data_IF_127761954153
#
_entry.id   IF_127761954153
#
_cell.length_a   1.000
_cell.length_b   1.000
_cell.length_c   1.000
_cell.angle_alpha   90.00
_cell.angle_beta   90.00
_cell.angle_gamma   90.00
#
_symmetry.space_group_name_H-M   'P 1'
#
loop_
_entity.id
_entity.type
_entity.pdbx_description
1 polymer ?
#
# COMPACT_ATOMS: atom_id res chain seq x y z
N UNK A 1 -21.03 8.22 21.86
CA UNK A 1 -19.29 9.06 22.45
C UNK A 1 -18.60 9.80 21.58
N UNK A 2 -18.33 9.12 20.76
CA UNK A 2 -17.45 9.41 20.01
C UNK A 2 -18.01 10.95 19.46
N UNK A 3 -19.03 10.70 18.63
CA UNK A 3 -19.42 12.11 17.71
C UNK A 3 -19.14 13.09 18.52
N UNK A 4 -20.00 12.96 20.11
CA UNK A 4 -20.15 14.33 21.22
C UNK A 4 -18.81 15.05 21.72
N UNK A 5 -17.85 13.72 21.71
CA UNK A 5 -16.07 14.29 22.13
C UNK A 5 -16.03 14.78 20.59
N UNK A 6 -16.35 14.32 19.35
CA UNK A 6 -15.68 15.56 18.40
C UNK A 6 -16.62 17.17 18.66
N UNK A 7 -17.38 16.68 18.59
CA UNK A 7 -18.70 18.38 19.09
C UNK A 7 -18.16 19.66 19.36
N UNK A 8 -17.61 18.68 20.59
CA UNK A 8 -16.67 19.52 21.54
C UNK A 8 -15.92 19.98 21.27
N UNK A 9 -15.05 19.14 20.97
CA UNK A 9 -13.61 19.45 20.25
C UNK A 9 -13.79 20.41 18.77
N UNK A 10 -14.76 20.87 18.22
CA UNK A 10 -14.24 21.45 17.22
C UNK A 10 -15.50 22.77 17.92
N UNK A 11 -15.90 22.72 18.46
CA UNK A 11 -16.65 23.89 18.95
C UNK A 11 -15.27 24.74 19.86
N UNK A 12 -14.50 24.19 20.67
CA UNK A 12 -13.44 24.55 21.35
C UNK A 12 -12.32 25.41 19.88
N UNK A 13 -12.31 24.05 19.00
CA UNK A 13 -11.15 24.48 17.80
C UNK A 13 -11.89 26.15 17.22
N UNK A 14 -12.88 26.29 16.89
CA UNK A 14 -13.86 27.19 16.24
C UNK A 14 -13.52 28.66 17.30
N UNK A 15 -13.39 28.23 19.01
CA UNK A 15 -13.31 29.38 19.45
C UNK A 15 -11.76 29.87 19.83
N UNK A 16 -10.53 29.04 19.40
CA UNK A 16 -9.55 29.31 19.50
C UNK A 16 -8.75 30.03 18.23
N UNK A 17 -9.03 29.56 17.11
CA UNK A 17 -8.92 29.08 15.84
C UNK A 17 -9.20 29.79 14.71
N UNK A 18 -10.05 31.23 14.83
CA UNK A 18 -10.82 31.41 14.07
C UNK A 18 -10.31 32.23 12.75
N UNK A 19 -8.96 32.44 12.79
CA UNK A 19 -8.31 33.16 11.65
C UNK A 19 -7.15 31.98 11.23
N UNK A 20 -7.31 30.53 11.65
CA UNK A 20 -6.16 29.49 10.55
C UNK A 20 -7.10 29.00 9.65
N UNK A 21 -7.32 29.60 8.72
CA UNK A 21 -8.31 28.96 7.34
C UNK A 21 -7.74 27.97 6.28
N UNK A 22 -6.57 27.39 6.76
CA UNK A 22 -6.06 26.28 6.00
C UNK A 22 -6.63 25.18 6.11
N UNK A 23 -6.86 24.62 5.04
CA UNK A 23 -7.96 23.20 5.24
C UNK A 23 -7.33 21.94 5.83
N UNK A 24 -5.80 21.39 5.71
CA UNK A 24 -4.68 21.23 6.55
C UNK A 24 -4.34 21.06 7.75
N UNK A 25 -4.76 22.28 8.43
CA UNK A 25 -4.49 22.44 9.55
C UNK A 25 -5.54 21.74 10.19
N UNK A 26 -6.96 22.00 9.88
CA UNK A 26 -7.81 20.98 10.52
C UNK A 26 -7.72 19.67 10.31
N UNK A 27 -7.31 19.36 9.12
CA UNK A 27 -7.34 18.06 9.22
C UNK A 27 -6.23 17.26 10.42
N UNK A 28 -4.92 17.57 10.15
CA UNK A 28 -4.07 17.87 11.16
C UNK A 28 -4.68 17.57 13.12
N UNK A 29 -5.25 18.74 13.08
CA UNK A 29 -6.03 18.76 14.59
C UNK A 29 -7.09 17.99 14.87
N UNK A 30 -7.75 17.37 13.38
CA UNK A 30 -8.75 16.28 14.01
C UNK A 30 -7.51 14.65 14.12
N UNK A 31 -6.93 14.69 12.83
CA UNK A 31 -6.20 13.31 13.17
C UNK A 31 -5.78 12.98 15.09
N UNK A 32 -5.04 14.05 14.81
CA UNK A 32 -4.39 14.32 16.35
C UNK A 32 -5.28 14.07 17.83
N UNK A 33 -6.00 14.95 17.75
CA UNK A 33 -7.16 14.75 18.61
C UNK A 33 -8.10 13.24 18.70
N UNK A 34 -8.36 13.02 17.84
CA UNK A 34 -8.70 11.49 17.67
C UNK A 34 -7.98 10.29 17.66
N UNK A 35 -6.48 10.16 17.29
CA UNK A 35 -5.45 9.46 17.65
C UNK A 35 -5.00 9.73 19.11
N UNK A 36 -4.84 10.56 19.89
CA UNK A 36 -5.17 10.58 21.59
C UNK A 36 -6.24 10.16 22.11
N UNK A 37 -7.39 10.09 21.67
CA UNK A 37 -8.62 9.96 21.93
C UNK A 37 -8.56 8.52 21.74
N UNK A 38 -8.23 8.02 21.33
CA UNK A 38 -8.51 6.32 20.40
C UNK A 38 -7.34 5.63 21.50
N UNK A 39 -6.32 6.33 21.35
CA UNK A 39 -5.44 5.47 21.82
C UNK A 39 -5.73 5.24 23.63
N UNK A 40 -6.03 7.00 24.72
CA UNK A 40 -7.17 6.75 25.78
C UNK A 40 -7.78 5.49 26.41
N UNK A 41 -8.82 5.65 25.16
CA UNK A 41 -10.28 4.77 25.30
C UNK A 41 -10.13 3.42 24.61
N UNK A 42 -9.14 2.75 23.66
CA UNK A 42 -9.13 1.54 23.34
C UNK A 42 -8.09 0.90 24.15
N UNK A 43 -8.07 -0.01 25.14
CA UNK A 43 -7.33 -1.05 25.37
C UNK A 43 -6.99 -2.49 24.73
N UNK A 44 -7.68 -2.79 24.14
CA UNK A 44 -7.95 -3.85 23.26
C UNK A 44 -6.40 -3.84 22.14
N UNK A 45 -5.41 -4.30 22.08
CA UNK A 45 -4.52 -4.68 21.08
C UNK A 45 -5.15 -5.50 19.67
N UNK A 46 -6.49 -6.21 19.56
CA UNK A 46 -7.02 -6.85 18.39
C UNK A 46 -8.34 -6.34 18.05
N UNK A 47 -8.41 -4.79 17.82
CA UNK A 47 -9.60 -4.06 17.54
C UNK A 47 -9.74 -4.23 16.12
N UNK A 48 -11.30 -4.17 15.68
CA UNK A 48 -11.58 -4.79 14.57
C UNK A 48 -11.59 -2.98 13.83
N UNK A 49 -11.29 -3.39 12.54
CA UNK A 49 -11.10 -2.40 11.34
C UNK A 49 -11.96 -1.42 11.21
N UNK A 50 -13.29 -2.15 10.92
CA UNK A 50 -15.03 -1.79 10.51
C UNK A 50 -15.41 -0.73 12.24
N UNK A 51 -14.83 -1.23 13.00
CA UNK A 51 -15.13 -0.78 14.48
C UNK A 51 -14.19 0.62 14.26
N UNK A 52 -12.71 0.39 14.45
CA UNK A 52 -11.93 1.40 14.23
C UNK A 52 -12.23 2.54 13.11
N UNK A 53 -12.78 2.46 11.88
CA UNK A 53 -13.17 3.13 11.23
C UNK A 53 -14.28 4.00 11.28
N UNK A 54 -15.21 3.13 11.94
CA UNK A 54 -16.76 3.95 12.24
C UNK A 54 -16.50 4.75 13.59
N UNK A 55 -15.40 4.39 14.55
CA UNK A 55 -15.76 5.62 15.98
C UNK A 55 -14.43 6.55 15.40
N UNK A 56 -13.79 6.67 14.34
CA UNK A 56 -13.14 7.91 13.81
C UNK A 56 -14.09 8.79 12.74
N UNK A 57 -14.79 8.02 12.23
CA UNK A 57 -15.89 8.77 11.49
C UNK A 57 -16.85 9.55 11.97
N UNK A 58 -17.59 8.93 12.81
CA UNK A 58 -18.14 9.51 14.15
C UNK A 58 -17.99 10.65 14.70
N UNK A 59 -16.47 10.11 15.38
CA UNK A 59 -15.47 11.66 15.88
C UNK A 59 -15.22 12.67 14.97
N UNK A 60 -14.73 12.64 13.80
CA UNK A 60 -14.68 13.76 12.40
C UNK A 60 -15.67 14.13 12.62
N UNK A 61 -17.18 13.48 12.24
CA UNK A 61 -18.33 14.05 12.02
C UNK A 61 -18.93 15.22 13.11
N UNK A 62 -18.48 14.57 14.15
CA UNK A 62 -18.94 15.79 15.29
C UNK A 62 -17.96 16.56 15.44
N UNK A 63 -16.60 16.63 15.24
CA UNK A 63 -15.73 17.75 15.01
C UNK A 63 -16.37 18.67 13.82
N UNK A 64 -16.31 18.03 13.00
CA UNK A 64 -17.03 19.31 11.57
C UNK A 64 -18.06 19.96 12.19
N UNK A 65 -19.21 18.83 12.76
CA UNK A 65 -20.26 20.29 13.15
C UNK A 65 -20.13 21.28 14.06
N UNK A 66 -19.08 20.75 15.16
CA UNK A 66 -18.82 22.01 16.17
C UNK A 66 -17.60 22.75 15.85
N UNK A 67 -17.02 22.73 14.74
CA UNK A 67 -16.04 23.54 14.33
C UNK A 67 -16.67 24.48 13.39
N UNK A 68 -18.14 24.03 12.45
CA UNK A 68 -18.94 24.67 11.08
C UNK A 68 -18.12 24.74 9.98
N UNK A 69 -17.59 23.68 9.99
CA UNK A 69 -16.67 23.56 8.18
C UNK A 69 -17.02 21.74 8.36
N UNK A 70 -17.25 22.04 7.11
CA UNK A 70 -16.90 20.34 5.96
C UNK A 70 -15.68 20.06 5.20
N UNK A 71 -15.14 18.83 5.49
CA UNK A 71 -13.51 18.90 4.96
C UNK A 71 -13.35 17.01 4.75
N UNK A 72 -13.15 16.94 3.65
CA UNK A 72 -12.65 15.51 3.51
C UNK A 72 -11.25 14.93 4.35
N UNK A 73 -11.99 13.96 5.33
CA UNK A 73 -11.23 13.09 6.34
C UNK A 73 -11.31 11.59 6.57
N UNK A 74 -10.07 10.72 6.34
CA UNK A 74 -9.72 9.62 6.79
C UNK A 74 -9.58 9.43 8.05
N UNK A 75 -10.10 9.18 9.64
CA UNK A 75 -9.15 9.28 10.52
C UNK A 75 -8.76 8.03 10.82
N UNK A 76 -7.13 8.27 11.14
CA UNK A 76 -7.05 6.53 10.98
C UNK A 76 -5.58 6.72 12.81
N UNK A 77 -5.61 6.19 13.62
CA UNK A 77 -4.92 6.17 15.00
C UNK A 77 -4.07 5.46 14.65
N UNK A 78 -2.68 6.60 14.19
CA UNK A 78 -1.49 6.04 14.59
C UNK A 78 -0.33 6.33 15.57
N UNK A 79 0.37 5.42 16.04
CA UNK A 79 1.30 5.88 16.57
C UNK A 79 2.40 6.43 16.33
N UNK A 80 2.54 5.86 15.23
CA UNK A 80 4.09 6.36 14.14
C UNK A 80 3.39 6.89 12.93
N UNK A 81 4.34 7.12 12.64
CA UNK A 81 4.93 8.23 10.76
C UNK A 81 4.24 7.47 9.39
N UNK A 82 3.65 8.03 9.02
CA UNK A 82 3.34 7.33 7.69
C UNK A 82 3.26 8.19 6.76
N UNK A 83 4.13 7.54 5.59
CA UNK A 83 4.41 8.28 4.36
C UNK A 83 3.29 7.68 2.90
N UNK A 84 2.94 8.36 1.89
CA UNK A 84 2.36 7.58 0.86
C UNK A 84 3.12 7.73 -0.17
N UNK A 85 3.94 6.95 -1.31
CA UNK A 85 4.48 6.77 -2.11
C UNK A 85 3.80 6.88 -3.83
N UNK A 86 3.45 7.38 -4.37
CA UNK A 86 2.93 8.18 -5.68
C UNK A 86 4.02 7.88 -6.97
N UNK A 87 4.25 7.05 -8.05
CA UNK A 87 4.79 7.42 -9.39
C UNK A 87 3.49 8.12 -10.21
N UNK A 88 3.72 9.09 -10.63
CA UNK A 88 2.65 9.64 -11.84
C UNK A 88 2.81 9.12 -12.69
N UNK A 89 1.47 8.64 -13.86
CA UNK A 89 1.65 8.71 -14.63
C UNK A 89 1.63 10.18 -15.64
N UNK A 90 0.91 10.23 -17.26
CA UNK A 90 1.15 10.94 -17.49
C UNK A 90 -0.33 12.03 -17.34
N UNK A 91 -1.08 11.69 -16.71
CA UNK A 91 -2.66 12.07 -16.54
C UNK A 91 -2.33 12.84 -14.82
N UNK A 92 -2.46 14.18 -15.41
CA UNK A 92 -2.62 15.05 -14.28
C UNK A 92 -3.55 15.09 -13.27
N UNK A 93 -4.85 14.84 -14.18
CA UNK A 93 -5.94 15.13 -13.63
C UNK A 93 -6.40 13.80 -12.57
N UNK A 94 -5.97 12.56 -12.88
CA UNK A 94 -5.50 11.53 -12.08
C UNK A 94 -5.28 11.75 -10.56
N UNK A 95 -3.92 12.17 -10.94
CA UNK A 95 -2.93 12.20 -9.81
C UNK A 95 -3.82 13.09 -9.01
N UNK A 96 -4.17 14.28 -9.34
CA UNK A 96 -4.90 15.24 -8.29
C UNK A 96 -5.84 14.66 -7.68
N UNK A 97 -7.13 13.56 -8.39
CA UNK A 97 -8.07 12.73 -7.53
C UNK A 97 -6.90 11.93 -6.53
N UNK A 98 -5.89 11.17 -6.84
CA UNK A 98 -5.18 10.55 -6.09
C UNK A 98 -4.78 11.43 -4.80
N UNK A 99 -3.96 12.52 -4.94
CA UNK A 99 -3.78 13.54 -3.68
C UNK A 99 -4.73 14.52 -2.91
N UNK A 100 -5.87 13.96 -3.77
CA UNK A 100 -7.00 14.26 -2.92
C UNK A 100 -7.64 13.67 -1.82
N UNK A 101 -7.36 12.04 -2.42
CA UNK A 101 -7.62 11.29 -1.34
C UNK A 101 -6.85 10.99 -0.18
N UNK A 102 -5.18 11.16 -0.40
CA UNK A 102 -4.09 10.74 0.34
C UNK A 102 -4.07 12.11 1.54
N UNK A 103 -4.92 13.68 0.84
CA UNK A 103 -4.34 14.48 1.68
C UNK A 103 -5.80 14.05 2.98
N UNK A 104 -6.70 13.55 2.62
CA UNK A 104 -7.60 12.89 3.43
C UNK A 104 -7.13 11.79 5.07
N UNK A 105 -5.33 11.36 4.77
CA UNK A 105 -4.89 10.47 5.35
C UNK A 105 -3.91 11.26 6.35
N UNK A 106 -4.00 10.69 7.77
CA UNK A 106 -2.97 11.10 8.58
C UNK A 106 -1.43 11.27 8.24
N UNK A 107 -0.92 11.58 6.56
CA UNK A 107 0.45 11.13 6.42
C UNK A 107 1.33 12.19 6.91
N UNK A 108 2.35 12.37 7.31
CA UNK A 108 3.93 13.00 7.48
C UNK A 108 4.02 13.47 6.31
N UNK A 109 4.22 12.47 4.95
CA UNK A 109 4.42 13.14 3.48
C UNK A 109 4.20 12.41 2.19
N UNK A 110 3.97 13.31 1.69
CA UNK A 110 3.76 12.49 0.18
C UNK A 110 5.21 12.43 -0.79
N UNK A 111 5.50 11.08 -1.50
CA UNK A 111 6.41 11.17 -1.77
C UNK A 111 6.09 11.42 -3.51
N UNK A 112 6.09 12.24 -4.55
CA UNK A 112 5.99 12.25 -5.81
C UNK A 112 7.04 11.80 -6.83
N UNK A 113 6.83 10.89 -7.07
CA UNK A 113 8.01 10.65 -8.00
C UNK A 113 7.20 10.42 -9.80
N UNK A 114 8.14 11.35 -10.29
CA UNK A 114 7.60 11.58 -12.34
C UNK A 114 8.80 12.30 -13.02
N UNK A 115 8.79 11.71 -14.59
CA UNK A 115 9.58 12.05 -15.77
C UNK A 115 9.90 13.95 -15.60
N UNK A 116 8.30 14.15 -15.45
CA UNK A 116 8.68 15.56 -16.38
C UNK A 116 7.51 16.79 -15.69
N UNK A 117 7.83 17.38 -14.03
CA UNK A 117 6.93 17.91 -13.42
C UNK A 117 6.42 19.42 -14.09
N UNK A 118 5.21 19.52 -13.94
CA UNK A 118 4.15 20.30 -14.25
C UNK A 118 4.86 22.10 -13.46
N UNK A 119 4.07 22.88 -13.76
CA UNK A 119 4.71 24.00 -13.04
C UNK A 119 3.23 23.97 -11.65
N UNK A 120 2.17 23.59 -11.90
CA UNK A 120 1.27 23.04 -10.81
C UNK A 120 1.80 21.75 -9.92
N UNK A 121 2.61 21.15 -10.12
CA UNK A 121 3.29 20.46 -9.03
C UNK A 121 4.17 21.09 -8.80
N UNK A 122 5.34 21.94 -8.91
CA UNK A 122 5.77 22.54 -8.62
C UNK A 122 5.21 23.74 -7.36
N UNK A 123 4.03 24.06 -8.11
CA UNK A 123 3.09 25.21 -6.86
C UNK A 123 2.66 24.17 -5.91
N UNK A 124 1.94 22.98 -6.07
CA UNK A 124 1.79 22.40 -4.93
C UNK A 124 2.97 22.05 -3.71
N UNK A 125 4.45 21.45 -4.47
CA UNK A 125 5.57 21.44 -3.01
C UNK A 125 5.99 22.64 -2.85
N UNK A 126 5.86 23.62 -3.38
CA UNK A 126 6.19 24.45 -2.36
C UNK A 126 5.15 25.29 -1.43
N UNK A 127 3.71 25.26 -1.77
CA UNK A 127 2.91 25.39 -1.12
C UNK A 127 2.35 24.54 0.18
N UNK A 128 2.66 23.29 -0.08
CA UNK A 128 2.79 21.78 0.76
C UNK A 128 3.92 21.34 1.06
N UNK A 129 4.34 21.97 2.53
CA UNK A 129 5.29 20.60 3.42
C UNK A 129 5.87 19.61 3.08
N UNK A 130 4.75 19.07 3.48
CA UNK A 130 4.58 17.55 3.04
C UNK A 130 4.55 16.74 1.71
N UNK A 131 4.57 17.75 0.81
CA UNK A 131 5.03 16.85 -0.28
C UNK A 131 6.20 17.00 -0.86
N UNK A 132 6.66 15.92 -1.04
CA UNK A 132 8.39 15.81 -1.92
C UNK A 132 7.57 15.59 -3.15
N UNK A 133 8.89 15.87 -3.94
CA UNK A 133 8.76 16.08 -5.36
C UNK A 133 10.76 15.09 -6.07
N UNK A 134 10.23 14.10 -5.99
CA UNK A 134 11.37 13.25 -7.10
C UNK A 134 11.41 13.44 -8.64
N UNK A 135 12.71 13.67 -9.07
CA UNK A 135 12.16 13.57 -10.63
C UNK A 135 13.43 13.21 -11.03
N UNK A 136 12.99 12.59 -12.90
CA UNK A 136 14.17 11.48 -13.13
C UNK A 136 13.74 12.18 -14.55
N UNK A 137 14.89 12.66 -15.46
CA UNK A 137 14.77 13.11 -16.17
C UNK A 137 14.17 12.32 -17.56
N UNK A 138 14.36 10.83 -17.59
CA UNK A 138 14.07 9.61 -18.48
C UNK A 138 12.51 9.21 -17.90
N UNK A 139 12.74 8.44 -18.80
CA UNK A 139 11.33 7.64 -19.15
C UNK A 139 10.97 6.77 -17.54
N UNK A 140 10.33 7.17 -16.48
CA UNK A 140 10.34 6.70 -15.63
C UNK A 140 9.66 5.24 -15.11
N UNK A 141 10.13 3.92 -15.14
CA UNK A 141 9.38 2.70 -14.89
C UNK A 141 8.60 2.34 -13.55
N UNK A 142 7.60 2.67 -13.20
CA UNK A 142 6.62 3.24 -12.32
C UNK A 142 7.23 2.07 -11.04
N UNK A 143 7.49 0.80 -10.84
CA UNK A 143 8.29 0.58 -9.92
C UNK A 143 9.59 0.79 -9.22
N UNK A 144 9.76 1.29 -10.09
CA UNK A 144 11.76 1.91 -10.06
C UNK A 144 11.05 3.44 -9.46
N UNK A 145 10.43 3.79 -9.91
CA UNK A 145 9.86 5.07 -9.70
C UNK A 145 9.89 5.02 -8.12
N UNK A 146 8.15 4.55 -7.61
CA UNK A 146 7.75 3.53 -6.61
C UNK A 146 9.52 3.13 -5.46
N UNK A 147 10.13 2.88 -5.71
CA UNK A 147 11.35 2.29 -5.09
C UNK A 147 12.33 3.49 -4.43
N UNK A 148 12.34 4.40 -5.78
CA UNK A 148 13.27 5.51 -5.24
C UNK A 148 12.19 6.55 -4.41
N UNK A 149 10.77 6.61 -4.72
CA UNK A 149 10.28 7.69 -3.54
C UNK A 149 10.48 6.77 -2.05
N UNK A 150 9.96 5.71 -1.70
CA UNK A 150 10.13 4.51 -0.80
C UNK A 150 11.25 4.70 0.22
N UNK A 151 12.68 4.81 -0.75
CA UNK A 151 13.73 5.44 0.09
C UNK A 151 13.68 7.18 0.10
N UNK A 152 13.30 7.92 -0.26
CA UNK A 152 13.05 9.32 -0.25
C UNK A 152 12.48 9.38 1.21
N UNK A 153 11.32 8.60 1.51
CA UNK A 153 10.68 8.55 3.13
C UNK A 153 11.68 8.40 4.10
N UNK A 154 11.45 9.13 5.22
CA UNK A 154 11.90 8.37 6.25
C UNK A 154 10.86 7.74 7.92
N UNK A 155 9.73 7.46 6.86
CA UNK A 155 8.08 7.16 7.71
C UNK A 155 8.53 5.87 8.28
N UNK A 156 7.91 5.31 9.44
CA UNK A 156 7.70 4.07 10.02
C UNK A 156 6.98 3.30 8.76
N UNK A 157 5.60 3.82 8.37
CA UNK A 157 5.01 3.01 7.08
C UNK A 157 5.21 3.94 5.78
N UNK A 158 5.21 3.01 4.77
CA UNK A 158 4.91 3.25 3.65
C UNK A 158 3.99 2.49 2.94
N UNK A 159 2.90 3.56 2.41
CA UNK A 159 1.52 3.63 1.50
C UNK A 159 2.32 3.53 0.01
N UNK A 160 2.27 2.72 -0.98
CA UNK A 160 2.34 2.55 -2.24
C UNK A 160 1.11 2.88 -3.07
N UNK A 161 0.72 3.40 -4.09
CA UNK A 161 -0.82 3.78 -4.82
C UNK A 161 -0.03 4.22 -6.02
N UNK A 162 -1.20 3.78 -6.78
CA UNK A 162 -1.42 4.09 -8.38
C UNK A 162 -1.53 5.33 -8.38
N UNK A 163 -0.57 6.13 -9.34
CA UNK A 163 -0.74 7.86 -10.32
C UNK A 163 -1.92 7.47 -10.81
N UNK A 164 -2.66 6.77 -11.42
CA UNK A 164 -3.47 6.32 -12.50
C UNK A 164 -4.70 6.61 -12.05
N UNK A 165 -4.78 5.84 -10.76
CA UNK A 165 -6.27 5.16 -10.48
C UNK A 165 -6.13 5.34 -8.78
N UNK A 166 -8.01 6.35 -8.75
CA UNK A 166 -8.14 7.24 -7.48
C UNK A 166 -8.32 5.91 -6.65
N UNK A 167 -7.95 5.86 -5.54
CA UNK A 167 -8.68 4.87 -4.19
C UNK A 167 -9.30 5.72 -3.05
N UNK A 168 -10.66 5.30 -2.79
CA UNK A 168 -10.90 6.37 -1.45
C UNK A 168 -9.98 6.02 -0.36
N UNK A 169 -9.99 7.06 0.49
CA UNK A 169 -9.34 7.56 1.30
C UNK A 169 -9.55 6.34 2.63
N UNK A 170 -10.66 6.32 3.00
CA UNK A 170 -11.44 5.20 3.58
C UNK A 170 -10.93 3.94 3.46
N UNK A 171 -10.38 3.40 2.23
CA UNK A 171 -10.08 2.30 2.09
C UNK A 171 -8.48 1.63 1.80
N UNK A 172 -7.71 2.78 1.54
CA UNK A 172 -6.30 3.30 1.56
C UNK A 172 -5.74 3.00 3.39
N UNK A 173 -6.83 3.79 4.45
CA UNK A 173 -6.68 4.13 5.82
C UNK A 173 -6.56 2.55 6.04
N UNK A 174 -7.02 1.45 5.39
CA UNK A 174 -6.86 0.45 6.57
C UNK A 174 -5.08 -0.20 5.85
N UNK A 175 -4.33 -0.04 5.02
CA UNK A 175 -3.03 -0.31 4.66
C UNK A 175 -2.11 0.00 5.63
N UNK A 176 -2.43 1.29 5.85
CA UNK A 176 -1.46 2.03 7.03
C UNK A 176 -1.81 1.52 8.11
N UNK A 177 -3.20 1.20 8.91
CA UNK A 177 -3.38 0.73 9.76
C UNK A 177 -3.06 -0.66 10.13
N UNK A 178 -2.73 -1.62 9.31
CA UNK A 178 -2.12 -2.68 9.27
C UNK A 178 -0.88 -2.91 9.81
N UNK A 179 -0.17 -1.79 8.96
CA UNK A 179 1.47 -1.89 9.45
C UNK A 179 1.68 -1.02 10.69
N UNK A 180 0.58 -0.79 11.34
CA UNK A 180 0.67 -0.30 12.54
C UNK A 180 1.11 -1.20 13.85
N UNK A 181 2.12 -2.01 13.37
CA UNK A 181 2.54 -3.09 14.68
C UNK A 181 1.35 -4.54 14.36
N UNK A 182 0.98 -4.61 13.49
CA UNK A 182 -0.12 -5.77 13.21
C UNK A 182 0.91 -6.97 12.10
N UNK A 183 0.95 -6.29 10.74
CA UNK A 183 2.01 -6.91 9.61
C UNK A 183 2.86 -6.21 9.25
N UNK A 184 3.97 -6.42 8.92
CA UNK A 184 5.09 -5.65 7.94
C UNK A 184 4.31 -5.15 6.88
N UNK A 185 3.93 -6.35 6.35
CA UNK A 185 3.28 -5.85 4.83
C UNK A 185 1.67 -6.64 4.67
N UNK A 186 1.15 -4.96 4.51
CA UNK A 186 -0.35 -5.16 3.88
C UNK A 186 -0.61 -5.47 2.48
N UNK A 187 -1.02 -5.97 1.56
CA UNK A 187 -1.68 -6.65 0.59
C UNK A 187 -3.14 -5.90 0.45
N UNK A 188 -3.31 -5.56 -1.11
CA UNK A 188 -4.44 -5.51 -1.66
C UNK A 188 -5.38 -6.69 -1.79
N UNK A 189 -6.48 -6.81 -1.34
CA UNK A 189 -6.59 -8.41 -1.38
C UNK A 189 -7.76 -8.04 -2.61
N UNK A 190 -7.33 -8.94 -3.54
CA UNK A 190 -8.02 -8.87 -4.60
C UNK A 190 -8.72 -10.26 -5.06
N UNK A 191 -8.47 -11.44 -3.79
CA UNK A 191 -8.89 -12.77 -4.16
C UNK A 191 -10.45 -13.15 -4.82
N UNK A 192 -11.03 -11.98 -4.12
CA UNK A 192 -12.87 -12.53 -4.20
C UNK A 192 -12.92 -12.19 -5.93
N UNK A 193 -12.19 -11.14 -6.27
CA UNK A 193 -12.34 -10.71 -7.55
C UNK A 193 -11.66 -11.93 -9.43
N UNK A 194 -11.18 -12.84 -8.60
CA UNK A 194 -9.92 -13.98 -8.96
C UNK A 194 -10.82 -15.03 -9.73
N UNK A 195 -12.02 -15.15 -9.80
CA UNK A 195 -12.95 -16.11 -10.32
C UNK A 195 -12.50 -17.72 -10.31
N UNK A 196 -13.24 -18.65 -11.51
CA UNK A 196 -12.33 -19.69 -12.14
C UNK A 196 -11.01 -19.69 -12.53
N UNK A 197 -10.40 -20.82 -12.07
CA UNK A 197 -8.24 -21.04 -12.52
C UNK A 197 -8.34 -20.19 -14.37
N UNK A 198 -9.59 -20.90 -15.09
CA UNK A 198 -9.38 -21.01 -16.37
C UNK A 198 -9.55 -19.71 -16.54
N UNK A 199 -10.95 -18.62 -15.93
CA UNK A 199 -10.58 -17.15 -16.16
C UNK A 199 -10.20 -16.23 -15.81
N UNK A 200 -8.70 -16.78 -15.17
CA UNK A 200 -7.51 -15.84 -14.47
C UNK A 200 -6.77 -15.58 -15.43
N UNK A 201 -6.33 -14.17 -15.62
CA UNK A 201 -5.21 -13.34 -16.10
C UNK A 201 -4.05 -14.22 -16.27
N UNK A 202 -3.04 -14.41 -16.85
CA UNK A 202 -2.07 -14.64 -17.51
C UNK A 202 -0.39 -14.42 -16.39
N UNK A 203 -0.34 -13.10 -15.83
CA UNK A 203 0.06 -12.68 -14.31
C UNK A 203 -0.43 -13.11 -13.38
N UNK A 204 -1.80 -13.28 -13.19
CA UNK A 204 -2.19 -13.65 -12.26
C UNK A 204 -2.25 -15.35 -11.55
N UNK A 205 -1.83 -15.89 -12.48
CA UNK A 205 -1.20 -17.43 -12.26
C UNK A 205 0.54 -17.39 -11.77
N UNK A 206 1.18 -16.60 -12.61
CA UNK A 206 2.15 -16.19 -12.07
C UNK A 206 2.12 -15.55 -10.39
N UNK A 207 1.52 -14.75 -10.20
CA UNK A 207 1.10 -14.59 -8.75
C UNK A 207 0.63 -15.76 -7.69
N UNK A 208 -0.53 -16.55 -7.91
CA UNK A 208 -0.74 -17.59 -7.50
C UNK A 208 0.52 -18.60 -7.43
N UNK A 209 1.00 -18.89 -8.71
CA UNK A 209 2.09 -19.98 -8.71
C UNK A 209 2.96 -20.08 -7.78
N UNK A 210 3.78 -18.36 -7.53
CA UNK A 210 5.06 -17.93 -6.86
C UNK A 210 4.62 -18.28 -5.38
N UNK A 211 3.13 -17.80 -4.89
CA UNK A 211 2.70 -17.53 -3.45
C UNK A 211 2.96 -19.43 -3.43
N UNK A 212 2.24 -20.08 -4.23
CA UNK A 212 1.97 -21.37 -3.97
C UNK A 212 3.67 -22.52 -3.46
N UNK A 213 4.24 -21.85 -4.46
CA UNK A 213 5.31 -22.42 -4.46
C UNK A 213 6.36 -22.06 -3.17
N UNK A 214 5.95 -20.91 -2.35
CA UNK A 214 6.74 -20.75 -1.37
C UNK A 214 6.07 -21.15 0.09
N UNK A 215 5.36 -21.98 -0.29
CA UNK A 215 4.25 -22.30 1.23
C UNK A 215 3.36 -21.18 1.58
N UNK A 216 3.03 -20.47 0.92
CA UNK A 216 1.94 -19.44 1.16
C UNK A 216 0.59 -19.05 0.20
N UNK A 217 0.34 -20.64 -0.24
CA UNK A 217 -0.88 -20.75 -1.06
C UNK A 217 -2.30 -19.91 -0.40
N UNK A 218 -2.56 -19.26 0.58
CA UNK A 218 -3.15 -18.62 1.70
C UNK A 218 -2.89 -17.32 1.19
N UNK A 219 -2.17 -16.81 0.41
CA UNK A 219 -2.19 -15.07 0.02
C UNK A 219 -2.36 -15.18 -1.55
N UNK A 220 -2.72 -16.56 -1.92
CA UNK A 220 -3.45 -16.65 -3.52
C UNK A 220 -2.89 -15.69 -4.14
N UNK A 221 -3.50 -14.97 -5.32
CA UNK A 221 -3.08 -13.97 -6.33
C UNK A 221 -2.39 -12.91 -5.18
N UNK A 222 -2.55 -12.49 -4.64
CA UNK A 222 -1.66 -10.90 -3.98
C UNK A 222 -0.36 -11.07 -3.83
N UNK A 223 -0.04 -10.07 -4.53
CA UNK A 223 1.85 -9.85 -4.36
C UNK A 223 1.64 -8.02 -4.00
N UNK A 224 3.03 -7.65 -4.04
CA UNK A 224 3.58 -6.35 -3.78
C UNK A 224 3.59 -5.70 -5.50
N UNK A 225 3.00 -6.80 -6.37
CA UNK A 225 2.58 -5.90 -7.96
C UNK A 225 1.09 -5.59 -7.96
N UNK A 226 0.34 -5.63 -6.89
CA UNK A 226 -0.89 -5.51 -6.79
C UNK A 226 -1.27 -4.36 -5.57
N UNK A 227 -1.16 -2.77 -6.28
CA UNK A 227 -1.58 -1.84 -5.65
C UNK A 227 -3.01 -1.52 -5.44
N UNK A 228 -3.10 -0.86 -3.86
CA UNK A 228 -2.44 -0.52 -3.37
C UNK A 228 -1.78 -1.25 -2.47
N UNK A 229 -0.73 -1.40 -1.91
CA UNK A 229 0.21 -2.31 -0.52
C UNK A 229 0.80 -1.12 -0.06
N UNK A 230 0.91 -1.24 1.49
CA UNK A 230 1.85 -0.80 2.56
C UNK A 230 3.19 -1.35 3.05
N UNK A 231 4.04 -1.32 3.75
CA UNK A 231 5.09 -2.09 4.42
C UNK A 231 5.29 -1.23 5.27
N UNK A 232 5.78 -1.64 6.96
CA UNK A 232 6.66 -0.95 7.79
C UNK A 232 8.19 -0.68 7.25
N UNK A 233 8.81 0.43 8.13
CA UNK A 233 10.36 0.16 8.12
C UNK A 233 10.66 -1.11 8.44
N UNK A 234 10.98 -1.49 9.10
CA UNK A 234 11.22 -2.75 9.30
C UNK A 234 11.09 -3.73 8.16
N UNK A 235 9.97 -4.02 7.44
CA UNK A 235 10.10 -4.87 5.84
C UNK A 235 11.00 -4.05 5.24
N UNK A 236 10.61 -3.06 4.86
CA UNK A 236 11.34 -1.90 3.99
C UNK A 236 13.23 -1.95 4.10
N UNK A 237 13.76 -2.28 5.40
CA UNK A 237 15.33 -2.25 5.70
C UNK A 237 15.48 -3.22 5.51
N UNK A 238 14.87 -4.70 6.08
CA UNK A 238 14.92 -5.86 5.91
C UNK A 238 14.91 -6.17 4.33
N UNK A 239 14.31 -5.31 3.34
CA UNK A 239 14.47 -6.03 2.35
C UNK A 239 15.10 -4.97 1.38
N UNK A 240 15.19 -4.04 2.19
CA UNK A 240 16.30 -3.01 0.41
C UNK A 240 15.48 -2.24 -0.64
N UNK A 241 15.89 -1.10 -0.47
CA UNK A 241 15.05 -0.15 -1.34
C UNK A 241 15.38 -0.95 -2.86
N UNK A 242 16.22 -1.51 -3.30
CA UNK A 242 16.44 -2.30 -4.61
C UNK A 242 15.65 -3.14 -5.09
N UNK A 243 15.32 -3.99 -3.69
CA UNK A 243 14.13 -5.08 -4.03
C UNK A 243 12.95 -4.63 -4.37
N UNK A 244 12.40 -3.27 -3.83
CA UNK A 244 11.16 -2.83 -4.93
C UNK A 244 11.14 -2.37 -6.23
N UNK A 245 12.11 -2.27 -6.97
CA UNK A 245 12.04 -2.04 -7.91
C UNK A 245 11.28 -3.35 -9.12
N UNK A 246 11.59 -4.42 -8.43
CA UNK A 246 10.76 -5.94 -8.84
C UNK A 246 10.03 -5.66 -8.08
N UNK A 247 8.87 -5.63 -7.88
CA UNK A 247 7.74 -5.94 -6.72
C UNK A 247 7.86 -7.19 -6.45
N UNK A 248 7.54 -8.34 -7.51
CA UNK A 248 7.24 -9.84 -7.30
C UNK A 248 8.45 -10.38 -6.52
N UNK A 249 9.49 -9.83 -7.08
CA UNK A 249 11.03 -10.13 -6.00
C UNK A 249 11.15 -9.87 -4.76
N UNK A 250 10.56 -8.75 -4.32
CA UNK A 250 10.93 -8.03 -2.96
C UNK A 250 9.46 -8.97 -2.13
N UNK A 251 8.53 -9.27 -2.66
CA UNK A 251 7.74 -10.39 -2.17
C UNK A 251 8.05 -11.53 -1.74
N UNK A 252 8.46 -12.40 -2.63
CA UNK A 252 9.58 -13.86 -2.81
C UNK A 252 10.14 -13.40 -1.26
N UNK A 253 11.55 -12.55 -1.56
CA UNK A 253 12.55 -12.10 -0.77
C UNK A 253 11.10 -11.78 1.14
N UNK A 254 10.27 -11.45 1.32
CA UNK A 254 9.36 -10.72 2.30
C UNK A 254 9.28 -12.35 2.52
N UNK A 255 8.31 -13.30 2.03
CA UNK A 255 8.21 -14.69 2.38
C UNK A 255 9.37 -15.21 2.73
N UNK A 256 10.53 -15.30 1.93
CA UNK A 256 11.62 -15.99 2.74
C UNK A 256 12.66 -15.53 3.51
N UNK A 257 12.45 -14.59 4.10
CA UNK A 257 12.75 -13.63 5.29
C UNK A 257 11.75 -13.78 6.56
N UNK A 258 10.55 -14.35 6.22
CA UNK A 258 9.76 -14.58 7.29
C UNK A 258 9.10 -13.03 7.70
N UNK A 259 9.01 -12.64 6.80
CA UNK A 259 8.11 -11.27 7.44
C UNK A 259 6.68 -11.43 7.76
N UNK A 260 5.91 -10.43 8.48
CA UNK A 260 4.43 -10.77 8.12
C UNK A 260 3.85 -9.93 7.38
N UNK A 261 3.54 -10.89 6.32
CA UNK A 261 2.62 -10.47 5.50
C UNK A 261 0.93 -10.28 5.83
N UNK A 262 0.24 -9.92 5.65
CA UNK A 262 -1.48 -9.70 5.61
C UNK A 262 -2.19 -8.83 4.76
N UNK A 263 -3.72 -8.29 4.71
CA UNK A 263 -3.87 -7.30 3.79
C UNK A 263 -4.69 -6.53 4.52
N UNK A 264 -4.46 -5.26 3.53
CA UNK A 264 -4.98 -3.95 3.94
C UNK A 264 -6.19 -3.89 3.58
N UNK A 265 -6.90 -4.65 2.83
CA UNK A 265 -8.40 -4.38 2.67
C UNK A 265 -8.61 -4.62 1.05
N UNK A 266 -9.33 -4.56 0.57
CA UNK A 266 -10.06 -4.50 -1.10
C UNK A 266 -10.18 -3.67 -1.55
N UNK A 267 -9.14 -3.21 -2.76
CA UNK A 267 -9.16 -1.56 -3.28
C UNK A 267 -8.93 -2.00 -4.73
N UNK A 268 -10.09 -1.07 -5.39
CA UNK A 268 -10.39 -1.32 -7.05
C UNK A 268 -11.14 -2.48 -7.20
N UNK A 269 -11.32 -2.10 -8.55
CA UNK A 269 -12.50 -2.89 -9.10
C UNK A 269 -11.44 -3.46 -10.21
N UNK A 270 -11.55 -4.58 -10.58
CA UNK A 270 -10.86 -5.87 -11.65
C UNK A 270 -12.17 -5.62 -12.51
N UNK A 271 -12.05 -5.18 -13.62
CA UNK A 271 -12.76 -6.02 -14.84
C UNK A 271 -12.20 -7.26 -14.63
N UNK A 272 -12.56 -8.61 -14.88
CA UNK A 272 -11.98 -9.94 -15.49
C UNK A 272 -11.55 -9.54 -16.35
N UNK A 273 -9.93 -9.60 -16.53
CA UNK A 273 -9.15 -9.45 -17.48
C UNK A 273 -9.14 -10.71 -18.27
N UNK A 274 -10.06 -10.96 -18.81
CA UNK A 274 -9.64 -12.27 -20.12
C UNK A 274 -8.98 -11.21 -21.18
N UNK A 275 -7.71 -11.00 -21.00
CA UNK A 275 -6.59 -10.39 -22.53
C UNK A 275 -6.83 -9.14 -22.57
N UNK A 276 -6.31 -8.61 -21.49
CA UNK A 276 -5.71 -7.28 -21.63
C UNK A 276 -4.54 -7.02 -21.40
N UNK A 277 -3.92 -8.53 -21.01
CA UNK A 277 -2.40 -8.57 -20.76
C UNK A 277 -1.56 -8.22 -21.95
N UNK A 278 -1.09 -7.27 -22.20
CA UNK A 278 0.07 -6.83 -23.80
C UNK A 278 1.01 -8.40 -23.41
N UNK A 279 1.44 -8.12 -24.97
CA UNK A 279 2.99 -9.24 -24.59
C UNK A 279 3.70 -8.86 -23.95
N UNK A 280 3.90 -7.75 -24.45
CA UNK A 280 5.24 -6.45 -23.62
C UNK A 280 5.09 -6.73 -21.68
N UNK A 281 3.97 -6.78 -21.23
CA UNK A 281 3.79 -7.19 -19.86
C UNK A 281 3.47 -8.07 -19.04
N UNK A 282 3.07 -9.31 -20.41
CA UNK A 282 3.12 -9.99 -19.81
C UNK A 282 5.32 -10.67 -20.06
N UNK A 283 5.82 -10.63 -21.03
CA UNK A 283 7.55 -10.99 -21.02
C UNK A 283 8.07 -9.97 -19.18
N UNK A 284 7.77 -8.66 -19.55
CA UNK A 284 8.30 -8.07 -18.07
C UNK A 284 7.67 -9.52 -16.84
N UNK A 285 6.41 -9.40 -16.74
CA UNK A 285 6.40 -10.39 -15.80
C UNK A 285 6.23 -11.37 -15.51
N UNK A 286 6.91 -11.89 -16.45
CA UNK A 286 7.59 -13.93 -16.32
C UNK A 286 8.60 -13.47 -16.29
N UNK A 287 9.27 -12.06 -16.46
CA UNK A 287 11.22 -12.13 -16.14
C UNK A 287 11.36 -11.49 -14.88
N UNK A 288 10.54 -11.21 -14.73
CA UNK A 288 10.44 -10.66 -12.74
C UNK A 288 9.97 -11.70 -12.03
N UNK A 289 9.22 -12.62 -12.28
CA UNK A 289 8.95 -13.73 -11.73
C UNK A 289 10.19 -14.95 -11.95
N UNK A 290 10.40 -14.97 -12.75
CA UNK A 290 12.11 -15.88 -13.08
C UNK A 290 12.80 -15.06 -12.69
N UNK A 291 13.13 -14.03 -12.00
CA UNK A 291 14.09 -13.94 -11.08
C UNK A 291 13.78 -13.99 -9.66
N UNK A 292 12.76 -13.87 -9.32
CA UNK A 292 12.01 -14.06 -7.97
C UNK A 292 11.84 -15.86 -7.47
N UNK A 293 11.63 -16.24 -8.40
CA UNK A 293 12.45 -18.22 -8.33
C UNK A 293 13.54 -18.07 -8.26
N UNK A 294 14.07 -17.69 -8.96
CA UNK A 294 15.85 -17.63 -8.79
C UNK A 294 16.17 -17.80 -7.46
N UNK A 295 15.67 -16.31 -7.00
CA UNK A 295 15.92 -15.66 -5.92
C UNK A 295 15.81 -16.68 -4.58
N UNK A 296 14.41 -17.50 -4.76
CA UNK A 296 13.87 -18.32 -3.99
C UNK A 296 15.10 -19.80 -4.11
N UNK A 297 15.03 -20.13 -4.90
CA UNK A 297 15.47 -21.33 -5.42
C UNK A 297 16.95 -20.97 -4.84
N UNK A 298 17.73 -19.83 -4.87
CA UNK A 298 18.76 -19.84 -4.02
C UNK A 298 19.05 -20.18 -2.91
N UNK A 299 17.65 -19.40 -2.63
CA UNK A 299 17.27 -19.95 -0.62
C UNK A 299 17.18 -20.98 -0.18
N UNK A 300 16.20 -21.92 -0.87
CA UNK A 300 15.77 -22.87 -0.54
C UNK A 300 15.93 -24.05 -1.21
N UNK A 301 16.68 -24.06 -2.21
CA UNK A 301 17.62 -25.25 -3.01
C UNK A 301 16.47 -25.00 -4.38
N UNK A 302 17.21 -25.93 -5.22
CA UNK A 302 16.06 -25.97 -6.75
C UNK A 302 14.84 -26.72 -6.64
N UNK A 303 14.05 -27.42 -5.91
CA UNK A 303 12.78 -27.81 -5.12
C UNK A 303 11.99 -26.52 -3.97
N UNK A 304 12.57 -25.66 -3.71
CA UNK A 304 11.89 -24.69 -2.81
C UNK A 304 11.68 -25.49 -1.52
N UNK A 305 12.05 -26.47 -1.01
CA UNK A 305 12.52 -27.47 0.00
C UNK A 305 11.04 -28.56 -0.28
N UNK A 306 10.36 -28.37 -1.16
CA UNK A 306 9.58 -29.78 -1.60
C UNK A 306 10.22 -31.06 -1.78
N UNK A 307 9.91 -32.23 -0.88
CA UNK A 307 10.22 -33.17 -0.85
C UNK A 307 10.25 -34.09 -2.13
N UNK A 308 11.30 -35.16 -2.96
CA UNK A 308 11.45 -35.39 -3.82
C UNK A 308 10.83 -37.28 -3.90
N UNK A 309 9.27 -37.00 -3.72
CA UNK A 309 8.50 -37.72 -3.13
C UNK A 309 8.32 -39.45 -4.40
N UNK A 310 7.90 -38.43 -5.85
CA UNK A 310 7.30 -38.99 -6.91
C UNK A 310 8.30 -39.55 -8.10
N UNK A 311 9.32 -39.25 -8.19
CA UNK A 311 10.37 -39.29 -8.65
C UNK A 311 11.46 -40.94 -8.38
N UNK A 312 11.02 -41.85 -8.96
CA UNK A 312 11.61 -43.36 -8.79
C UNK A 312 12.92 -42.80 -9.71
N UNK A 313 13.71 -42.54 -9.10
CA UNK A 313 15.13 -42.19 -10.52
C UNK A 313 15.73 -43.71 -10.56
N UNK A 314 15.34 -44.78 -9.93
CA UNK A 314 15.49 -46.19 -10.04
C UNK A 314 15.13 -46.95 -11.52
N UNK A 315 13.93 -46.03 -12.18
CA UNK A 315 13.47 -46.28 -13.20
C UNK A 315 14.02 -46.02 -14.47
N UNK A 316 15.21 -44.77 -14.22
CA UNK A 316 16.20 -44.68 -15.83
C UNK A 316 17.30 -45.67 -15.60
N UNK A 317 17.56 -46.63 -14.61
CA UNK A 317 18.78 -47.08 -14.27
C UNK A 317 19.31 -48.26 -15.52
N UNK A 318 20.04 -48.72 -16.73
CA UNK A 318 20.74 -49.46 -17.97
C UNK A 318 19.54 -49.39 -18.75
N UNK A 319 20.09 -48.65 -19.43
CA UNK A 319 20.18 -49.10 -20.49
C UNK A 319 21.85 -48.82 -21.53
N UNK A 320 22.21 -49.87 -21.50
CA UNK A 320 23.42 -50.53 -22.05
C UNK A 320 23.23 -51.31 -22.52
N UNK A 321 23.48 -51.74 -23.42
CA UNK A 321 23.28 -52.74 -24.80
C UNK A 321 22.59 -52.51 -26.07
#
# INVERSE_FOLDING_TARGET
MDHSAGLKDGIEWRGSSADDNRPDSLREIIHRKWNQRFLETNRASNTDWKLVQARGKSYSEGFMQGAGRHINISPVPLRNHAAAVVCAGTNEASLQEVLLQLAALPLQEVVIVLGKPSEWLFALARNDPKTVIAYLPEKVEPDIGRALGAKLTGADMILFVDGEKTVPADQLARFIWECEGKSDIALNDVSGQMGLFHQRGEIDRFHEFLNTSLNRGDLKINSLSNLPFAVSRNAFDTLGAAAFAIPVKAHALAILKGLRIGFGGSAGVRRFARNEDTEQKWRKAAGDHAEAWREAMSARGSRLQFADTQRNRSVLGEWEG
#
